data_IF_996914278017
#
_entry.id   IF_996914278017
#
_cell.length_a   1.000
_cell.length_b   1.000
_cell.length_c   1.000
_cell.angle_alpha   90.00
_cell.angle_beta   90.00
_cell.angle_gamma   90.00
#
_symmetry.space_group_name_H-M   'P 1'
#
loop_
_entity.id
_entity.type
_entity.pdbx_description
1 polymer ?
#
# COMPACT_ATOMS: atom_id res chain seq x y z
N UNK A 1 -6.38 -5.15 -11.94
CA UNK A 1 -6.72 -3.65 -11.55
C UNK A 1 -8.19 -3.02 -10.49
N UNK A 2 -7.85 -2.45 -9.72
CA UNK A 2 -8.77 -2.10 -8.15
C UNK A 2 -9.88 -2.66 -8.49
N UNK A 3 -10.55 -1.93 -9.74
CA UNK A 3 -12.23 -2.21 -10.65
C UNK A 3 -12.39 -3.94 -10.76
N UNK A 4 -11.49 -4.47 -11.23
CA UNK A 4 -11.68 -6.02 -11.33
C UNK A 4 -11.60 -6.80 -9.81
N UNK A 5 -11.12 -6.60 -9.30
CA UNK A 5 -10.93 -7.33 -8.05
C UNK A 5 -12.09 -6.67 -6.99
N UNK A 6 -12.17 -5.42 -7.12
CA UNK A 6 -13.42 -5.21 -7.21
C UNK A 6 -15.15 -6.51 -7.28
N UNK A 7 -15.07 -6.69 -8.49
CA UNK A 7 -15.85 -7.52 -9.00
C UNK A 7 -16.00 -9.06 -9.24
N UNK A 8 -14.14 -9.00 -8.30
CA UNK A 8 -13.96 -10.85 -8.05
C UNK A 8 -14.88 -10.88 -7.07
N UNK A 9 -14.44 -10.01 -5.82
CA UNK A 9 -15.09 -10.07 -4.44
C UNK A 9 -16.15 -10.06 -4.20
N UNK A 10 -17.13 -8.72 -5.05
CA UNK A 10 -18.23 -9.19 -5.59
C UNK A 10 -19.00 -10.30 -5.57
N UNK A 11 -18.74 -10.92 -6.85
CA UNK A 11 -18.70 -12.17 -7.54
C UNK A 11 -18.54 -13.32 -6.26
N UNK A 12 -17.59 -13.48 -5.61
CA UNK A 12 -17.19 -14.51 -4.65
C UNK A 12 -17.94 -14.33 -3.46
N UNK A 13 -18.67 -13.35 -3.40
CA UNK A 13 -19.69 -13.32 -2.31
C UNK A 13 -21.25 -13.51 -2.92
N UNK A 14 -21.18 -13.99 -3.80
CA UNK A 14 -22.61 -13.96 -4.72
C UNK A 14 -23.16 -12.51 -4.86
N UNK A 15 -22.68 -11.84 -4.65
CA UNK A 15 -23.27 -10.11 -4.39
C UNK A 15 -23.52 -9.85 -5.98
N UNK A 16 -24.91 -9.14 -6.47
CA UNK A 16 -25.38 -8.46 -7.33
C UNK A 16 -24.85 -6.96 -6.78
N UNK A 17 -24.44 -6.30 -8.30
CA UNK A 17 -24.05 -4.94 -8.18
C UNK A 17 -24.80 -4.00 -6.91
N UNK A 18 -26.33 -4.25 -6.68
CA UNK A 18 -27.18 -3.62 -5.84
C UNK A 18 -26.75 -3.72 -4.04
N UNK A 19 -26.75 -5.33 -3.91
CA UNK A 19 -26.42 -5.98 -2.96
C UNK A 19 -24.87 -5.03 -2.42
N UNK A 20 -24.06 -5.24 -3.09
CA UNK A 20 -22.57 -4.59 -3.10
C UNK A 20 -22.52 -3.43 -2.91
N UNK A 21 -23.37 -2.41 -3.01
CA UNK A 21 -23.51 -0.94 -3.14
C UNK A 21 -24.35 -0.71 -1.55
N UNK A 22 -25.34 -1.35 -1.28
CA UNK A 22 -26.81 -1.43 -0.52
C UNK A 22 -26.21 -0.58 0.95
N UNK A 23 -27.07 0.79 0.86
CA UNK A 23 -26.23 1.89 2.04
C UNK A 23 -24.96 2.74 1.91
N UNK A 24 -24.49 1.88 0.84
CA UNK A 24 -22.82 2.54 1.18
C UNK A 24 -22.48 3.54 -0.35
N UNK A 25 -22.96 3.06 -1.59
CA UNK A 25 -22.33 4.03 -2.93
C UNK A 25 -23.69 3.49 -3.66
N UNK A 26 -23.79 4.43 -4.57
CA UNK A 26 -24.70 4.74 -5.95
C UNK A 26 -24.39 3.34 -6.49
N UNK A 27 -25.39 2.58 -7.02
CA UNK A 27 -25.74 1.49 -7.99
C UNK A 27 -24.21 1.85 -9.60
N UNK A 28 -25.13 2.49 -9.58
CA UNK A 28 -25.06 3.11 -11.30
C UNK A 28 -23.12 3.79 -10.69
N UNK A 29 -22.50 4.31 -9.90
CA UNK A 29 -21.63 4.80 -9.71
C UNK A 29 -21.06 3.47 -9.88
N UNK A 30 -20.85 2.86 -8.68
CA UNK A 30 -19.92 1.61 -8.83
C UNK A 30 -19.82 0.40 -9.90
N UNK A 31 -21.28 0.39 -10.61
CA UNK A 31 -21.32 0.20 -12.34
C UNK A 31 -19.80 0.52 -12.97
N UNK A 32 -20.17 2.26 -12.89
CA UNK A 32 -18.77 2.75 -13.83
C UNK A 32 -17.59 2.39 -13.29
N UNK A 33 -17.41 2.21 -12.24
CA UNK A 33 -16.49 1.73 -11.05
C UNK A 33 -15.85 0.21 -11.87
N UNK A 34 -16.48 -0.54 -11.82
CA UNK A 34 -16.36 -2.24 -12.22
C UNK A 34 -16.02 -1.92 -13.56
N UNK A 35 -16.64 -1.21 -14.53
CA UNK A 35 -16.37 -1.48 -16.07
C UNK A 35 -15.29 -0.31 -16.23
N UNK A 36 -14.06 0.00 -15.07
CA UNK A 36 -13.20 0.83 -15.88
C UNK A 36 -13.32 2.95 -16.17
N UNK A 37 -14.87 2.93 -16.34
CA UNK A 37 -14.88 4.30 -16.42
C UNK A 37 -14.98 5.19 -15.70
N UNK A 38 -15.32 4.78 -14.29
CA UNK A 38 -14.78 6.02 -13.00
C UNK A 38 -13.63 5.25 -11.99
N UNK A 39 -13.16 6.54 -11.32
CA UNK A 39 -12.58 5.43 -10.19
C UNK A 39 -12.74 5.36 -8.85
N UNK A 40 -12.95 4.74 -7.82
CA UNK A 40 -13.45 4.69 -6.93
C UNK A 40 -11.97 5.51 -5.66
N UNK A 41 -12.69 6.25 -4.70
CA UNK A 41 -11.82 6.86 -4.19
C UNK A 41 -11.38 5.65 -3.03
N UNK A 42 -9.81 6.12 -2.10
CA UNK A 42 -9.99 5.14 -1.25
C UNK A 42 -10.92 5.19 -0.12
N UNK A 43 -11.44 6.34 -0.07
CA UNK A 43 -12.55 6.48 1.18
C UNK A 43 -14.09 5.83 1.05
N UNK A 44 -14.38 5.63 0.24
CA UNK A 44 -15.16 5.16 -0.55
C UNK A 44 -14.92 3.39 -0.86
N UNK A 45 -13.75 3.21 -0.98
CA UNK A 45 -13.15 1.47 -0.98
C UNK A 45 -13.49 1.01 0.19
N UNK A 46 -13.07 1.48 1.28
CA UNK A 46 -12.66 1.52 2.61
C UNK A 46 -14.09 1.36 3.23
N UNK A 47 -15.11 2.22 2.97
CA UNK A 47 -16.76 1.80 3.14
C UNK A 47 -17.30 1.02 2.90
N UNK A 48 -16.73 0.93 1.76
CA UNK A 48 -17.21 -0.40 0.85
C UNK A 48 -16.79 -1.97 1.90
N UNK A 49 -15.66 -1.52 1.90
CA UNK A 49 -15.33 -3.25 2.45
C UNK A 49 -15.70 -3.47 4.22
N UNK A 50 -15.61 -2.24 4.82
CA UNK A 50 -16.11 -2.28 6.07
C UNK A 50 -17.02 -2.80 6.33
N UNK A 51 -18.26 -2.03 5.20
CA UNK A 51 -19.62 -2.61 5.20
C UNK A 51 -19.99 -4.36 5.18
N UNK A 52 -18.91 -5.05 4.43
CA UNK A 52 -19.37 -6.23 4.02
C UNK A 52 -18.45 -7.03 5.28
N UNK A 53 -17.41 -6.22 5.93
CA UNK A 53 -16.61 -7.16 6.79
C UNK A 53 -15.54 -7.56 5.31
N UNK A 54 -14.93 -7.19 4.63
CA UNK A 54 -14.22 -7.98 4.28
C UNK A 54 -12.64 -7.22 4.54
N UNK A 55 -11.64 -7.52 5.26
CA UNK A 55 -10.24 -7.44 5.55
C UNK A 55 -9.98 -6.54 4.36
N UNK A 56 -9.17 -5.12 4.92
CA UNK A 56 -8.31 -4.92 3.67
C UNK A 56 -7.54 -5.75 2.93
N UNK A 57 -6.78 -6.61 3.87
CA UNK A 57 -5.37 -7.38 3.58
C UNK A 57 -5.99 -8.67 2.74
N UNK A 58 -7.39 -8.95 3.02
CA UNK A 58 -7.84 -10.46 1.90
C UNK A 58 -8.47 -9.84 0.62
N UNK A 59 -9.08 -8.22 0.96
CA UNK A 59 -9.05 -7.47 -0.51
C UNK A 59 -7.76 -7.66 -1.09
N UNK A 60 -6.85 -7.52 -1.23
CA UNK A 60 -5.19 -7.29 -1.83
C UNK A 60 -4.81 -8.54 -2.13
N UNK A 61 -5.44 -10.00 -1.47
CA UNK A 61 -5.01 -11.00 -1.58
C UNK A 61 -4.79 -11.46 -2.71
N UNK A 62 -3.60 -11.55 -3.21
CA UNK A 62 -3.57 -12.10 -4.93
C UNK A 62 -3.61 -10.81 -6.25
N UNK A 63 -3.42 -10.02 -5.44
CA UNK A 63 -3.19 -8.31 -6.00
C UNK A 63 -1.72 -7.77 -5.63
N UNK A 64 -0.87 -7.74 -6.60
CA UNK A 64 0.63 -7.50 -6.18
C UNK A 64 1.92 -8.66 -6.38
N UNK A 65 2.86 -8.12 -6.89
CA UNK A 65 3.50 -9.47 -6.89
C UNK A 65 3.38 -10.86 -6.08
N UNK A 66 3.73 -12.09 -6.21
CA UNK A 66 3.72 -13.20 -5.69
C UNK A 66 5.50 -13.19 -4.79
N UNK A 67 5.27 -13.47 -3.57
CA UNK A 67 6.37 -14.36 -3.07
C UNK A 67 7.43 -14.55 -3.42
N UNK A 68 7.72 -15.55 -5.10
CA UNK A 68 8.33 -15.44 -6.04
C UNK A 68 8.43 -14.36 -6.60
N UNK A 69 7.70 -13.43 -7.45
CA UNK A 69 8.21 -12.00 -8.35
C UNK A 69 8.93 -11.22 -7.31
N UNK A 70 8.46 -10.89 -6.20
CA UNK A 70 9.19 -10.15 -5.16
C UNK A 70 10.61 -10.68 -4.75
N UNK A 71 11.00 -12.16 -4.75
CA UNK A 71 12.25 -12.19 -4.45
C UNK A 71 12.92 -12.16 -5.99
N UNK A 72 12.61 -12.59 -7.14
CA UNK A 72 12.94 -12.30 -8.13
C UNK A 72 13.10 -10.57 -8.87
N UNK A 73 12.33 -10.29 -8.56
CA UNK A 73 12.47 -8.79 -8.21
C UNK A 73 13.40 -8.26 -7.63
N UNK A 74 13.93 -8.82 -6.35
CA UNK A 74 14.55 -8.35 -5.24
C UNK A 74 16.09 -8.64 -5.87
N UNK A 75 16.01 -9.75 -6.53
CA UNK A 75 17.39 -10.54 -6.95
C UNK A 75 18.13 -9.51 -8.14
N UNK A 76 16.94 -9.25 -9.19
CA UNK A 76 17.17 -8.64 -10.36
C UNK A 76 17.78 -7.46 -9.89
N UNK A 77 16.89 -6.71 -9.29
CA UNK A 77 17.46 -5.14 -8.74
C UNK A 77 18.82 -5.06 -7.74
N UNK A 78 19.14 -6.05 -6.80
CA UNK A 78 20.00 -6.52 -6.37
C UNK A 78 21.11 -6.73 -6.93
N UNK A 79 20.91 -7.50 -7.90
CA UNK A 79 22.19 -7.25 -8.77
C UNK A 79 22.69 -6.31 -10.10
N UNK A 80 21.69 -5.88 -9.96
CA UNK A 80 21.51 -4.33 -11.26
C UNK A 80 22.16 -3.24 -10.12
N UNK A 81 21.95 -3.16 -8.93
CA UNK A 81 22.56 -2.41 -7.88
C UNK A 81 23.79 -2.43 -7.13
N UNK A 82 24.60 -4.20 -7.17
CA UNK A 82 25.51 -3.93 -6.57
C UNK A 82 26.85 -3.32 -7.38
N UNK A 83 26.57 -2.36 -8.68
CA UNK A 83 27.48 -2.01 -8.97
C UNK A 83 27.43 -0.65 -8.99
N UNK A 84 26.72 0.22 -8.35
CA UNK A 84 27.10 1.72 -7.94
C UNK A 84 25.91 1.86 -6.93
N UNK A 85 26.54 2.50 -5.55
CA UNK A 85 26.52 3.12 -4.30
C UNK A 85 25.93 2.70 -3.26
N UNK A 86 25.92 1.31 -2.63
CA UNK A 86 25.68 -0.06 -1.91
C UNK A 86 24.71 0.54 -0.29
N UNK A 87 25.49 1.27 -0.26
CA UNK A 87 25.09 1.52 1.59
C UNK A 87 23.77 1.97 1.67
N UNK A 88 23.25 3.26 0.79
CA UNK A 88 22.07 4.27 1.22
C UNK A 88 20.84 3.26 1.00
N UNK A 89 20.71 2.41 -0.19
CA UNK A 89 19.32 1.96 -0.16
C UNK A 89 19.43 0.75 0.32
N UNK A 90 20.56 0.15 0.88
CA UNK A 90 20.43 -1.34 1.72
C UNK A 90 19.56 -1.03 3.13
N UNK A 91 20.15 0.28 3.83
CA UNK A 91 19.29 1.02 4.26
C UNK A 91 18.19 1.54 4.66
N UNK A 92 17.27 1.93 3.31
CA UNK A 92 16.01 2.14 3.04
C UNK A 92 15.44 0.85 3.12
N UNK A 93 15.92 -0.14 2.55
CA UNK A 93 15.09 -1.28 2.21
C UNK A 93 14.88 -2.14 3.49
N UNK A 94 16.30 -2.47 4.34
CA UNK A 94 15.79 -2.54 5.68
C UNK A 94 15.00 -2.10 6.60
N UNK A 95 15.26 -0.59 6.14
CA UNK A 95 14.19 -0.04 7.32
C UNK A 95 12.47 -0.33 6.65
N UNK A 96 12.21 -0.41 5.18
CA UNK A 96 10.89 -0.73 4.36
C UNK A 96 10.72 -1.99 5.24
N UNK A 97 11.44 -3.00 5.42
CA UNK A 97 10.86 -4.36 5.79
C UNK A 97 10.66 -4.30 7.01
N UNK A 98 11.71 -3.54 7.86
CA UNK A 98 11.70 -3.66 9.70
C UNK A 98 10.97 -2.49 10.30
N UNK A 99 9.95 -1.93 9.86
CA UNK A 99 9.08 -0.54 10.09
C UNK A 99 7.97 -1.00 10.89
N UNK A 100 7.21 -2.01 11.16
CA UNK A 100 6.43 -3.00 11.93
C UNK A 100 7.18 -3.47 12.97
N UNK A 101 8.39 -3.33 13.26
CA UNK A 101 8.95 -3.75 14.73
C UNK A 101 9.33 -2.94 15.45
N UNK A 102 9.70 -1.86 14.51
CA UNK A 102 10.03 -0.37 15.71
C UNK A 102 8.93 0.27 16.57
N UNK A 103 9.68 0.44 17.88
CA UNK A 103 8.34 1.37 18.67
C UNK A 103 8.41 2.43 18.21
N UNK A 104 7.12 3.33 18.45
CA UNK A 104 6.68 4.34 17.43
C UNK A 104 7.45 5.40 17.26
N UNK A 105 8.22 5.86 18.74
CA UNK A 105 8.90 6.86 18.96
C UNK A 105 10.09 6.69 17.97
N UNK A 106 10.66 5.77 18.24
CA UNK A 106 12.05 5.46 17.25
C UNK A 106 11.98 5.31 16.00
N UNK A 107 10.49 4.83 15.80
CA UNK A 107 9.94 5.21 14.42
C UNK A 107 9.96 6.52 13.70
N UNK A 108 9.58 7.60 14.15
CA UNK A 108 9.55 8.96 14.13
C UNK A 108 10.57 9.24 13.84
N UNK A 109 11.58 9.56 14.86
CA UNK A 109 12.93 10.16 14.56
C UNK A 109 14.11 9.28 13.47
N UNK A 110 13.58 8.29 13.10
CA UNK A 110 14.30 7.33 12.07
C UNK A 110 13.77 8.37 10.54
N UNK A 111 12.18 7.91 10.49
CA UNK A 111 11.75 8.75 9.17
C UNK A 111 12.46 9.60 8.95
N UNK A 112 11.74 10.83 9.89
CA UNK A 112 12.37 12.26 9.96
C UNK A 112 14.00 12.09 9.78
N UNK A 113 14.93 11.66 10.00
CA UNK A 113 16.43 11.38 9.97
C UNK A 113 16.73 10.86 8.62
N UNK A 114 15.32 10.19 7.97
CA UNK A 114 15.41 9.56 6.49
C UNK A 114 15.25 10.71 5.64
N UNK A 115 14.35 11.22 5.89
CA UNK A 115 13.57 12.58 5.09
C UNK A 115 14.55 13.95 5.09
N UNK A 116 15.20 14.17 6.37
CA UNK A 116 16.55 15.20 6.22
C UNK A 116 17.44 14.81 5.06
N UNK A 117 18.19 13.87 5.65
CA UNK A 117 19.28 13.13 4.49
C UNK A 117 19.07 13.18 2.96
N UNK A 118 17.30 13.42 2.87
CA UNK A 118 17.31 12.58 1.21
C UNK A 118 17.09 14.18 0.23
N UNK A 119 16.55 15.12 1.41
CA UNK A 119 16.01 16.36 0.98
C UNK A 119 17.53 17.19 0.52
N UNK A 120 18.14 16.95 1.37
CA UNK A 120 19.57 17.47 1.13
C UNK A 120 20.81 16.89 -0.25
N UNK A 121 20.42 15.82 -0.86
CA UNK A 121 20.99 14.92 -1.64
C UNK A 121 20.68 14.95 -3.17
N UNK A 122 21.42 15.11 -3.89
CA UNK A 122 20.94 14.81 -5.74
C UNK A 122 20.33 12.76 -5.03
N UNK A 123 19.21 12.41 -5.28
CA UNK A 123 18.92 11.13 -4.74
C UNK A 123 18.82 10.71 -6.62
N UNK A 124 18.69 9.33 -6.44
CA UNK A 124 18.36 8.26 -8.03
C UNK A 124 16.83 8.17 -7.47
N UNK A 125 15.85 8.16 -8.66
CA UNK A 125 14.53 7.72 -8.80
C UNK A 125 14.47 6.73 -8.19
N UNK A 126 15.28 5.36 -7.99
CA UNK A 126 14.53 4.68 -7.18
C UNK A 126 14.80 4.96 -5.69
N UNK A 127 15.94 5.58 -4.83
CA UNK A 127 16.00 5.96 -3.80
C UNK A 127 14.52 6.84 -3.42
N UNK A 128 14.48 7.89 -4.11
CA UNK A 128 13.15 8.27 -4.33
C UNK A 128 11.38 7.29 -4.07
N UNK A 129 11.59 6.24 -4.65
CA UNK A 129 10.53 5.75 -4.78
C UNK A 129 10.86 4.55 -3.12
N UNK A 130 11.80 4.11 -2.81
CA UNK A 130 11.73 3.39 -1.35
C UNK A 130 10.98 4.76 -0.57
N UNK A 131 11.81 5.65 -0.43
CA UNK A 131 11.15 6.93 0.14
C UNK A 131 9.43 7.24 0.43
N UNK A 132 9.11 7.12 -0.83
CA UNK A 132 7.89 7.02 -1.10
C UNK A 132 6.95 5.90 0.00
N UNK A 133 7.35 4.63 -0.47
CA UNK A 133 7.02 3.56 0.05
C UNK A 133 7.42 3.87 1.76
N UNK A 134 8.40 3.80 2.04
CA UNK A 134 8.37 4.33 3.63
C UNK A 134 7.48 5.50 4.31
N UNK A 135 7.52 6.39 3.56
CA UNK A 135 6.29 7.44 3.94
C UNK A 135 4.99 6.71 4.36
N UNK A 136 4.31 6.38 3.43
CA UNK A 136 3.52 5.58 3.05
C UNK A 136 3.26 4.39 4.03
N UNK A 137 4.10 4.07 4.38
CA UNK A 137 3.67 2.69 5.70
C UNK A 137 3.94 3.50 6.84
N UNK A 138 4.72 4.40 7.08
CA UNK A 138 4.37 4.94 8.22
C UNK A 138 3.12 5.99 8.53
N UNK A 139 2.88 6.11 7.62
CA UNK A 139 1.61 6.99 7.62
C UNK A 139 0.32 6.11 7.96
N UNK A 140 0.63 4.57 7.23
CA UNK A 140 -0.81 3.16 7.78
C UNK A 140 -0.35 3.29 9.52
N UNK A 141 0.96 3.66 9.88
CA UNK A 141 1.48 3.16 11.39
C UNK A 141 0.88 4.31 12.17
N UNK A 142 0.97 5.26 11.79
CA UNK A 142 0.78 6.21 12.42
C UNK A 142 -0.85 6.44 12.96
N UNK A 143 -1.56 6.34 11.64
CA UNK A 143 -3.15 6.29 11.72
C UNK A 143 -3.68 5.17 12.05
N UNK A 144 -2.74 4.11 12.52
CA UNK A 144 -3.07 2.69 13.70
C UNK A 144 -2.86 3.46 14.96
N UNK A 145 -1.84 3.69 15.51
CA UNK A 145 -1.65 4.22 16.77
C UNK A 145 -2.84 5.20 17.02
N UNK A 146 -3.27 6.02 15.99
CA UNK A 146 -3.65 7.31 16.88
C UNK A 146 -5.21 6.43 17.30
N UNK A 147 -5.57 5.83 16.14
CA UNK A 147 -7.05 4.63 16.25
C UNK A 147 -6.86 3.71 18.24
N UNK A 148 -5.71 3.71 18.58
CA UNK A 148 -5.16 3.09 19.70
C UNK A 148 -5.42 3.99 21.37
N UNK A 149 -5.41 5.14 21.27
CA UNK A 149 -5.44 6.30 22.15
C UNK A 149 -7.06 6.92 22.63
N UNK A 150 -7.88 5.68 22.22
CA UNK A 150 -9.41 6.68 22.60
C UNK A 150 -9.95 5.35 23.35
#
# INVERSE_FOLDING_TARGET
MISERLKEVRCSLHFSQKQMTEKVLDRSFYSRVENDCSEISVNDLIKLLHHHRIPVANFWEGFGATSTDVLIFQSRITNTYLNKDVAVLQNLWLVLHMLDLYEFADLKILVETIFHKIIHKKTDEYSMQLVAQIALKYLEICFKNQNTIN
#
